data_IF_980831852677
#
_entry.id   IF_980831852677
#
_cell.length_a   1.000
_cell.length_b   1.000
_cell.length_c   1.000
_cell.angle_alpha   90.00
_cell.angle_beta   90.00
_cell.angle_gamma   90.00
#
_symmetry.space_group_name_H-M   'P 1'
#
loop_
_entity.id
_entity.type
_entity.pdbx_description
1 polymer ?
#
# COMPACT_ATOMS: atom_id res chain seq x y z
N UNK A 1 3.87 -30.26 -46.21
CA UNK A 1 2.56 -30.22 -45.45
C UNK A 1 3.13 -29.35 -44.14
N UNK A 2 2.89 -28.07 -43.65
CA UNK A 2 3.67 -27.15 -42.17
C UNK A 2 2.44 -26.84 -41.82
N UNK A 3 2.54 -27.12 -40.26
CA UNK A 3 1.70 -26.97 -39.58
C UNK A 3 2.10 -26.08 -38.64
N UNK A 4 1.67 -24.87 -38.79
CA UNK A 4 1.35 -23.64 -37.91
C UNK A 4 0.81 -23.80 -36.87
N UNK A 5 1.46 -23.86 -35.59
CA UNK A 5 1.07 -23.74 -34.20
C UNK A 5 0.80 -22.61 -34.55
N UNK A 6 -0.06 -21.69 -33.67
CA UNK A 6 -0.92 -20.47 -33.34
C UNK A 6 -0.31 -20.74 -32.04
N UNK A 7 0.89 -19.51 -31.50
CA UNK A 7 0.93 -19.81 -30.20
C UNK A 7 -0.09 -18.28 -29.65
N UNK A 8 -1.08 -18.65 -28.53
CA UNK A 8 -2.16 -18.49 -27.85
C UNK A 8 -1.26 -17.23 -27.01
N UNK A 9 -1.96 -15.84 -27.11
CA UNK A 9 -1.45 -15.17 -26.45
C UNK A 9 -1.66 -14.86 -24.74
N UNK A 10 -1.32 -14.54 -23.57
CA UNK A 10 -1.07 -14.89 -22.54
C UNK A 10 -2.53 -14.11 -22.04
N UNK A 11 -3.79 -14.39 -21.53
CA UNK A 11 -4.64 -13.18 -21.30
C UNK A 11 -4.28 -12.55 -20.25
N UNK A 12 -4.02 -11.38 -19.90
CA UNK A 12 -3.07 -10.29 -19.00
C UNK A 12 -4.66 -10.03 -17.61
N UNK A 13 -4.22 -10.94 -16.57
CA UNK A 13 -5.27 -11.11 -15.48
C UNK A 13 -5.65 -8.95 -15.13
N UNK A 14 -6.51 -8.47 -15.60
CA UNK A 14 -6.64 -6.91 -15.31
C UNK A 14 -7.18 -7.59 -13.69
N UNK A 15 -6.65 -6.78 -13.16
CA UNK A 15 -6.91 -6.81 -11.91
C UNK A 15 -8.13 -5.57 -11.05
N UNK A 16 -9.18 -6.34 -10.78
CA UNK A 16 -10.27 -5.72 -10.21
C UNK A 16 -10.33 -3.98 -9.98
N UNK A 17 -10.64 -2.97 -10.71
CA UNK A 17 -10.67 -1.66 -10.77
C UNK A 17 -11.09 -1.14 -9.49
N UNK A 18 -10.51 -0.65 -8.38
CA UNK A 18 -11.11 -0.74 -7.36
C UNK A 18 -11.32 0.85 -6.75
N UNK A 19 -10.91 1.86 -7.54
CA UNK A 19 -10.75 3.19 -7.81
C UNK A 19 -10.84 3.89 -9.26
N UNK A 20 -11.42 4.44 -9.12
CA UNK A 20 -11.94 5.60 -10.05
C UNK A 20 -10.66 7.12 -10.13
N UNK A 21 -10.83 7.22 -11.56
CA UNK A 21 -9.99 8.48 -11.82
C UNK A 21 -11.03 8.62 -13.16
N UNK A 22 -11.89 9.86 -12.50
CA UNK A 22 -13.01 10.63 -13.57
C UNK A 22 -11.96 11.90 -14.40
N UNK A 23 -12.60 12.00 -15.26
CA UNK A 23 -12.23 13.28 -16.12
C UNK A 23 -10.76 14.18 -15.71
N UNK A 24 -11.10 14.70 -14.68
CA UNK A 24 -10.05 15.88 -14.14
C UNK A 24 -8.71 15.04 -13.74
N UNK A 25 -8.83 13.76 -13.65
CA UNK A 25 -7.36 13.03 -13.08
C UNK A 25 -6.71 12.26 -14.21
N UNK A 26 -7.03 12.49 -14.78
CA UNK A 26 -6.97 11.92 -16.35
C UNK A 26 -6.27 12.85 -17.09
N UNK A 27 -6.92 14.30 -17.44
CA UNK A 27 -6.29 15.18 -17.73
C UNK A 27 -5.17 15.38 -17.36
N UNK A 28 -5.28 15.59 -15.98
CA UNK A 28 -4.06 15.92 -15.36
C UNK A 28 -2.78 14.97 -14.96
N UNK A 29 -2.94 13.82 -15.44
CA UNK A 29 -2.55 12.46 -15.49
C UNK A 29 -1.54 12.78 -17.65
N UNK A 30 -2.59 13.90 -18.57
CA UNK A 30 -2.12 14.07 -19.80
C UNK A 30 -0.89 14.93 -19.56
N UNK A 31 -1.65 16.28 -18.95
CA UNK A 31 -0.85 17.52 -18.74
C UNK A 31 0.49 17.08 -17.54
N UNK A 32 0.38 16.26 -16.75
CA UNK A 32 1.37 15.38 -15.56
C UNK A 32 1.89 14.45 -16.21
N UNK A 33 2.48 13.39 -17.34
CA UNK A 33 2.58 12.54 -17.04
C UNK A 33 3.67 11.76 -16.01
N UNK A 34 3.32 10.61 -15.65
CA UNK A 34 4.12 10.02 -14.53
C UNK A 34 5.59 9.52 -15.41
N UNK A 35 6.56 9.36 -14.38
CA UNK A 35 7.66 9.08 -15.08
C UNK A 35 7.58 7.81 -15.41
N UNK A 36 8.30 6.94 -16.33
CA UNK A 36 8.60 5.53 -16.68
C UNK A 36 9.49 5.17 -15.62
N UNK A 37 9.75 3.72 -15.34
CA UNK A 37 10.84 3.23 -14.36
C UNK A 37 11.52 2.35 -15.54
N UNK A 38 12.48 2.50 -16.41
CA UNK A 38 13.49 1.74 -17.00
C UNK A 38 13.27 0.11 -16.56
N UNK A 39 13.55 -0.43 -17.51
CA UNK A 39 13.15 -2.43 -17.11
C UNK A 39 14.84 -3.00 -17.20
N UNK A 40 15.80 -2.16 -17.00
CA UNK A 40 17.40 -2.24 -16.63
C UNK A 40 18.14 -1.06 -16.06
N UNK A 41 18.93 -1.47 -15.03
CA UNK A 41 20.06 0.02 -15.11
C UNK A 41 21.29 -0.65 -14.12
N UNK A 42 22.10 -0.46 -13.93
CA UNK A 42 23.48 -0.87 -13.59
C UNK A 42 23.42 -2.04 -12.57
N UNK A 43 22.57 -1.58 -11.46
CA UNK A 43 22.57 -2.41 -10.33
C UNK A 43 21.64 -3.35 -10.60
N UNK A 44 20.98 -3.64 -11.44
CA UNK A 44 20.34 -4.65 -11.45
C UNK A 44 20.66 -5.59 -12.73
N UNK A 45 21.80 -5.58 -13.66
CA UNK A 45 22.50 -6.25 -14.33
C UNK A 45 24.01 -6.68 -13.60
N UNK A 46 24.30 -6.16 -12.37
CA UNK A 46 25.18 -6.91 -12.06
C UNK A 46 25.20 -8.31 -11.68
N UNK A 47 26.27 -9.39 -11.61
CA UNK A 47 26.03 -10.26 -11.19
C UNK A 47 25.54 -10.76 -9.51
N UNK A 48 25.63 -11.56 -9.25
CA UNK A 48 24.98 -12.43 -7.85
C UNK A 48 26.15 -11.90 -6.69
N UNK A 49 27.41 -11.89 -7.27
CA UNK A 49 28.51 -11.79 -6.09
C UNK A 49 28.69 -9.97 -6.07
N UNK A 50 28.58 -9.92 -7.04
CA UNK A 50 28.98 -7.79 -6.98
C UNK A 50 27.82 -7.62 -6.66
N UNK A 51 26.54 -7.87 -6.29
CA UNK A 51 25.31 -7.30 -5.63
C UNK A 51 25.70 -7.59 -4.49
N UNK A 52 25.98 -9.07 -3.58
CA UNK A 52 26.27 -8.99 -2.74
C UNK A 52 27.58 -8.72 -1.67
N UNK A 53 29.15 -8.18 -2.62
CA UNK A 53 29.44 -7.17 -2.39
C UNK A 53 28.92 -5.86 -2.00
N UNK A 54 28.13 -5.45 -2.58
CA UNK A 54 28.05 -4.12 -2.78
C UNK A 54 26.64 -3.79 -1.46
N UNK A 55 25.87 -4.77 -1.07
CA UNK A 55 25.42 -4.94 -0.19
C UNK A 55 25.73 -5.40 1.50
N UNK A 56 27.10 -5.68 1.03
CA UNK A 56 28.06 -5.71 2.46
C UNK A 56 28.37 -4.24 3.06
N UNK A 57 28.77 -3.78 2.07
CA UNK A 57 29.50 -2.40 2.00
C UNK A 57 27.81 -1.55 2.28
N UNK A 58 27.06 -1.45 1.95
CA UNK A 58 25.73 -0.45 2.62
C UNK A 58 25.85 -1.20 3.69
N UNK A 59 26.13 -2.65 4.27
CA UNK A 59 25.55 -2.58 5.97
C UNK A 59 26.98 -2.92 6.87
N UNK A 60 28.04 -1.93 6.40
CA UNK A 60 28.80 -2.19 6.84
C UNK A 60 28.77 -1.71 8.69
N UNK A 61 28.10 -0.31 8.94
CA UNK A 61 27.92 0.73 9.74
C UNK A 61 26.96 -0.43 11.00
N UNK A 62 26.06 -1.25 10.54
CA UNK A 62 25.27 -2.03 10.96
C UNK A 62 25.99 -3.28 12.12
N UNK A 63 24.77 -3.39 12.86
CA UNK A 63 25.59 -4.55 13.94
C UNK A 63 25.33 -5.54 13.42
N UNK A 64 26.25 -6.85 13.85
CA UNK A 64 27.01 -7.82 13.13
C UNK A 64 25.54 -8.76 12.72
N UNK A 65 24.53 -8.98 13.92
CA UNK A 65 22.95 -9.18 13.39
C UNK A 65 22.28 -8.39 12.50
N UNK A 66 22.24 -7.67 12.51
CA UNK A 66 21.52 -6.43 11.47
C UNK A 66 22.23 -6.90 9.96
N UNK A 67 23.24 -6.94 9.95
CA UNK A 67 24.02 -7.46 8.72
C UNK A 67 24.10 -8.67 8.04
N UNK A 68 24.22 -10.07 9.05
CA UNK A 68 23.88 -11.25 9.07
C UNK A 68 22.55 -11.27 8.45
N UNK A 69 21.43 -10.81 8.88
CA UNK A 69 19.67 -10.84 8.75
C UNK A 69 19.74 -9.89 7.45
N UNK A 70 20.31 -9.53 6.59
CA UNK A 70 20.14 -8.17 5.50
C UNK A 70 20.79 -9.04 4.84
N UNK A 71 21.83 -9.49 4.34
CA UNK A 71 22.56 -10.54 3.48
C UNK A 71 21.95 -11.68 3.54
N UNK A 72 21.96 -12.14 4.23
CA UNK A 72 21.31 -13.74 4.44
C UNK A 72 19.70 -13.84 3.70
N UNK A 73 19.31 -12.82 3.93
CA UNK A 73 18.23 -12.55 3.20
C UNK A 73 17.67 -11.89 2.23
N UNK A 74 19.16 -11.37 1.50
CA UNK A 74 19.09 -11.10 0.37
C UNK A 74 19.75 -12.03 -0.70
N UNK A 75 20.92 -13.04 0.15
CA UNK A 75 21.46 -14.52 -0.69
C UNK A 75 19.97 -15.04 -1.09
N UNK A 76 19.58 -15.38 -0.16
CA UNK A 76 18.25 -16.27 -0.28
C UNK A 76 16.97 -15.68 -1.26
N UNK A 77 17.03 -14.55 -1.75
CA UNK A 77 15.72 -14.28 -2.70
C UNK A 77 16.68 -13.97 -3.94
N UNK A 78 18.05 -13.42 -4.01
CA UNK A 78 18.64 -13.68 -5.59
C UNK A 78 18.71 -14.97 -5.65
N UNK A 79 19.06 -16.71 -5.31
CA UNK A 79 18.96 -17.53 -5.10
C UNK A 79 17.77 -18.02 -5.94
N UNK A 80 16.79 -17.67 -5.16
CA UNK A 80 15.10 -17.97 -5.55
C UNK A 80 15.19 -16.90 -7.05
N UNK A 81 15.25 -15.87 -7.30
CA UNK A 81 15.40 -15.20 -8.43
C UNK A 81 16.12 -15.59 -9.74
N UNK A 82 17.69 -16.45 -9.32
CA UNK A 82 18.10 -16.73 -10.48
C UNK A 82 17.41 -17.89 -10.78
N UNK A 83 16.07 -19.09 -10.74
CA UNK A 83 15.29 -19.48 -11.43
C UNK A 83 14.02 -18.89 -12.38
N UNK A 84 13.67 -17.57 -12.39
CA UNK A 84 13.21 -17.44 -13.16
C UNK A 84 13.89 -16.71 -14.22
N UNK A 85 13.48 -16.34 -15.53
CA UNK A 85 14.10 -15.90 -16.84
C UNK A 85 13.99 -14.48 -16.56
N UNK A 86 14.99 -13.70 -17.47
CA UNK A 86 15.61 -12.57 -17.47
C UNK A 86 17.03 -12.70 -17.05
N UNK A 87 17.60 -11.22 -18.07
CA UNK A 87 19.02 -10.43 -18.66
C UNK A 87 19.40 -10.36 -16.97
N UNK A 88 18.29 -9.53 -15.79
CA UNK A 88 18.17 -8.49 -14.56
C UNK A 88 17.40 -8.96 -13.96
N UNK A 89 18.18 -8.63 -12.69
CA UNK A 89 17.13 -8.68 -11.12
C UNK A 89 15.58 -8.19 -11.67
N UNK A 90 15.40 -7.20 -11.54
CA UNK A 90 14.12 -6.45 -11.92
C UNK A 90 13.39 -7.55 -13.02
N UNK A 91 14.12 -7.89 -14.32
CA UNK A 91 13.23 -8.86 -14.86
C UNK A 91 12.73 -10.50 -14.26
N UNK A 92 13.78 -10.87 -13.93
CA UNK A 92 13.66 -12.08 -13.13
C UNK A 92 12.18 -11.93 -11.81
N UNK A 93 12.41 -10.04 -10.88
CA UNK A 93 11.45 -9.94 -9.95
C UNK A 93 10.09 -10.31 -10.32
N UNK A 94 10.26 -9.54 -11.88
CA UNK A 94 8.45 -9.35 -11.57
C UNK A 94 8.10 -10.93 -12.39
N UNK A 95 8.98 -11.54 -12.91
CA UNK A 95 8.93 -12.88 -13.55
C UNK A 95 8.40 -13.76 -12.58
N UNK A 96 8.58 -13.43 -11.58
CA UNK A 96 8.60 -13.97 -10.36
C UNK A 96 7.22 -13.83 -9.44
N UNK A 97 6.65 -13.19 -10.22
CA UNK A 97 4.84 -12.93 -9.45
C UNK A 97 5.17 -12.64 -8.21
N UNK A 98 6.27 -11.93 -7.29
CA UNK A 98 6.24 -11.26 -6.10
C UNK A 98 5.26 -10.25 -6.12
N UNK A 99 5.34 -9.24 -7.07
CA UNK A 99 4.69 -7.92 -6.81
C UNK A 99 3.25 -8.47 -6.71
N UNK A 100 2.52 -9.26 -7.65
CA UNK A 100 1.29 -9.19 -7.42
C UNK A 100 0.67 -10.19 -5.63
N UNK A 101 1.81 -10.75 -5.36
CA UNK A 101 1.33 -11.45 -3.72
C UNK A 101 1.79 -10.38 -2.73
N UNK A 102 0.95 -9.53 -2.48
CA UNK A 102 1.32 -7.88 -1.99
C UNK A 102 1.46 -8.03 -0.25
N UNK A 103 0.84 -9.89 0.33
CA UNK A 103 1.08 -9.97 1.60
C UNK A 103 1.32 -11.38 1.61
N UNK A 104 1.45 -12.21 0.30
CA UNK A 104 1.91 -13.84 0.45
C UNK A 104 3.35 -13.86 0.39
N UNK A 105 3.64 -12.53 -0.67
CA UNK A 105 4.74 -13.14 -1.60
C UNK A 105 6.44 -13.69 -0.36
N UNK A 106 6.06 -13.59 0.67
CA UNK A 106 7.66 -14.26 1.58
C UNK A 106 7.11 -15.94 1.12
N UNK A 107 6.19 -16.35 1.08
CA UNK A 107 6.07 -17.64 0.99
C UNK A 107 6.12 -18.49 -0.20
N UNK A 108 6.55 -17.80 -1.14
CA UNK A 108 7.19 -17.84 -2.56
C UNK A 108 8.69 -18.38 -2.61
N UNK A 109 9.62 -17.76 -2.16
CA UNK A 109 10.88 -18.13 -2.00
C UNK A 109 11.31 -19.19 -0.90
N UNK A 110 10.20 -18.97 0.37
CA UNK A 110 10.08 -20.08 1.65
C UNK A 110 9.57 -21.28 0.75
N UNK A 111 8.90 -21.50 0.12
CA UNK A 111 8.15 -22.93 -0.45
C UNK A 111 9.49 -23.54 -1.05
N UNK A 112 10.03 -22.49 -2.07
CA UNK A 112 11.45 -22.81 -2.47
C UNK A 112 12.37 -23.53 -2.44
N UNK A 113 12.34 -22.70 -0.85
CA UNK A 113 14.33 -22.96 -0.63
C UNK A 113 13.45 -24.55 0.58
N UNK A 114 13.01 -24.63 1.40
CA UNK A 114 11.88 -25.95 1.87
C UNK A 114 12.33 -26.61 0.91
N UNK A 115 11.62 -26.81 -0.53
CA UNK A 115 11.83 -28.36 -1.43
C UNK A 115 13.62 -28.64 -1.76
N UNK A 116 14.04 -27.70 -1.27
CA UNK A 116 15.52 -27.85 -1.58
C UNK A 116 16.31 -28.09 0.13
N UNK A 117 15.36 -28.48 0.79
CA UNK A 117 15.97 -29.33 2.00
C UNK A 117 16.51 -27.53 3.01
N UNK A 118 16.64 -26.16 2.82
CA UNK A 118 16.92 -25.11 3.21
C UNK A 118 16.10 -24.44 4.36
N UNK A 119 16.70 -24.26 4.91
CA UNK A 119 15.69 -23.60 6.24
C UNK A 119 15.63 -22.41 6.51
N UNK A 120 14.15 -21.63 5.87
CA UNK A 120 14.49 -20.34 5.53
C UNK A 120 13.92 -19.68 7.10
N UNK A 121 14.76 -18.71 7.93
CA UNK A 121 14.18 -17.87 9.06
C UNK A 121 13.55 -16.64 8.90
N UNK A 122 13.19 -15.90 9.45
CA UNK A 122 13.19 -14.42 9.43
C UNK A 122 13.24 -13.79 8.70
N UNK A 123 14.30 -13.77 8.07
CA UNK A 123 14.92 -12.44 7.52
C UNK A 123 14.93 -12.11 6.17
N UNK A 124 13.71 -12.96 5.61
CA UNK A 124 13.59 -12.80 4.48
C UNK A 124 12.79 -11.07 4.07
N UNK A 125 12.28 -10.27 4.77
CA UNK A 125 11.58 -9.44 4.61
C UNK A 125 12.69 -8.15 4.88
N UNK A 126 14.22 -8.49 5.78
CA UNK A 126 15.20 -7.62 5.93
C UNK A 126 16.14 -7.62 4.36
N UNK A 127 15.98 -8.72 4.17
CA UNK A 127 16.91 -9.24 2.46
C UNK A 127 16.23 -8.47 1.75
N UNK A 128 14.57 -8.42 1.54
CA UNK A 128 14.49 -7.78 0.39
C UNK A 128 14.10 -6.03 0.43
N UNK A 129 14.14 -5.37 1.61
CA UNK A 129 14.36 -4.34 2.10
C UNK A 129 16.03 -3.81 1.70
N UNK A 130 16.87 -4.73 1.58
CA UNK A 130 17.90 -4.58 1.47
C UNK A 130 18.49 -4.73 0.33
N UNK A 131 17.99 -5.58 -0.40
CA UNK A 131 17.89 -5.22 -2.01
C UNK A 131 17.00 -4.17 -2.81
N UNK A 132 16.06 -3.29 -2.14
CA UNK A 132 15.02 -2.25 -2.72
C UNK A 132 16.55 -0.67 -2.22
N UNK A 133 16.90 -1.38 -1.00
CA UNK A 133 18.06 0.05 -0.53
C UNK A 133 19.23 0.14 -1.61
N UNK A 134 19.84 -1.14 -1.72
CA UNK A 134 20.93 -1.42 -2.65
C UNK A 134 20.65 -1.47 -4.51
N UNK A 135 18.94 -0.88 -4.40
CA UNK A 135 18.60 -0.72 -5.76
C UNK A 135 19.06 -1.75 -6.78
N UNK A 136 18.94 -3.08 -6.29
CA UNK A 136 18.82 -4.28 -6.84
C UNK A 136 17.52 -4.58 -7.87
N UNK A 137 16.12 -3.95 -7.27
CA UNK A 137 15.02 -4.63 -7.58
C UNK A 137 14.39 -3.34 -7.22
N UNK A 138 13.01 -3.16 -8.18
CA UNK A 138 12.00 -1.70 -7.66
C UNK A 138 10.86 -2.20 -7.52
N UNK A 139 10.29 -2.69 -6.64
CA UNK A 139 9.15 -3.35 -6.97
C UNK A 139 8.13 -2.32 -7.05
N UNK A 140 6.49 -2.64 -7.35
CA UNK A 140 5.59 -1.67 -7.94
C UNK A 140 5.14 -1.03 -6.50
N UNK A 141 4.28 0.57 -6.16
CA UNK A 141 4.27 1.35 -5.35
C UNK A 141 3.04 0.47 -4.46
N UNK A 142 2.32 -0.13 -5.05
CA UNK A 142 1.12 -1.05 -4.34
C UNK A 142 2.29 -2.38 -3.19
N UNK A 143 3.01 -2.72 -4.17
CA UNK A 143 3.76 -3.84 -3.48
C UNK A 143 4.93 -3.16 -2.00
N UNK A 144 5.12 -1.91 -2.16
CA UNK A 144 5.85 -1.19 -1.12
C UNK A 144 5.48 -0.79 -0.15
N UNK A 145 3.54 -0.25 -0.26
CA UNK A 145 2.76 0.20 0.45
C UNK A 145 2.19 -1.19 1.51
N UNK A 146 2.55 -2.70 1.13
CA UNK A 146 2.50 -3.51 2.12
C UNK A 146 3.79 -4.12 2.32
N UNK A 147 4.72 -3.17 2.03
CA UNK A 147 5.97 -3.74 2.80
C UNK A 147 5.76 -3.77 4.19
N UNK A 148 5.84 -4.72 5.17
CA UNK A 148 5.46 -4.36 6.78
C UNK A 148 7.34 -4.89 6.97
N UNK A 149 8.09 -3.05 7.07
CA UNK A 149 9.09 -3.26 8.04
C UNK A 149 8.66 -1.64 8.94
N UNK A 150 9.42 -1.84 10.38
CA UNK A 150 9.14 -0.74 10.63
C UNK A 150 10.06 0.78 10.56
N UNK A 151 11.59 0.10 9.50
CA UNK A 151 12.95 1.01 9.38
C UNK A 151 12.47 1.02 7.82
N UNK A 152 11.66 0.51 6.81
CA UNK A 152 11.22 1.27 5.50
C UNK A 152 11.47 2.46 4.92
N UNK A 153 11.18 3.67 6.32
CA UNK A 153 11.21 5.09 5.86
C UNK A 153 12.81 5.58 6.30
N UNK A 154 13.25 4.93 7.48
CA UNK A 154 14.57 5.31 7.64
C UNK A 154 15.67 4.99 6.90
N UNK A 155 15.82 3.55 6.51
CA UNK A 155 16.40 3.28 5.31
C UNK A 155 16.79 3.80 3.71
N UNK A 156 15.50 3.93 3.36
CA UNK A 156 15.69 5.01 2.57
C UNK A 156 15.98 6.05 2.18
N UNK A 157 15.17 6.68 3.40
CA UNK A 157 16.15 8.33 3.65
C UNK A 157 17.76 8.43 3.97
N UNK A 158 18.29 7.26 4.48
CA UNK A 158 19.87 6.67 5.01
C UNK A 158 20.80 6.65 3.31
N UNK A 159 19.63 6.22 2.38
CA UNK A 159 20.45 5.35 1.04
C UNK A 159 20.58 6.28 -0.17
N UNK A 160 18.95 7.09 -0.45
CA UNK A 160 18.81 7.82 -1.73
C UNK A 160 19.37 9.27 -1.40
N UNK A 161 18.29 9.88 -0.73
CA UNK A 161 18.57 11.28 -0.93
C UNK A 161 18.79 12.11 0.86
N UNK A 162 19.60 11.83 1.40
CA UNK A 162 19.19 12.55 2.73
C UNK A 162 19.81 14.04 2.72
N UNK A 163 19.85 14.59 1.85
CA UNK A 163 20.10 16.29 1.48
C UNK A 163 18.43 16.49 1.34
N UNK A 164 17.56 15.94 0.41
CA UNK A 164 16.31 16.47 0.04
C UNK A 164 15.16 16.18 1.14
N UNK A 165 15.88 14.79 2.04
CA UNK A 165 14.66 14.65 3.20
C UNK A 165 15.45 15.80 4.16
N UNK A 166 16.83 16.38 4.76
CA UNK A 166 17.09 17.61 5.38
C UNK A 166 15.98 19.01 4.84
N UNK A 167 15.76 19.10 3.50
CA UNK A 167 15.23 19.96 2.74
C UNK A 167 13.53 20.04 3.37
N UNK A 168 13.31 19.00 3.46
CA UNK A 168 11.77 18.38 3.43
C UNK A 168 11.51 18.91 4.94
N UNK A 169 12.49 18.00 5.68
CA UNK A 169 11.94 18.34 7.54
C UNK A 169 12.08 20.00 7.58
N UNK A 170 12.95 20.82 6.91
CA UNK A 170 13.14 22.36 7.24
C UNK A 170 11.69 22.68 6.78
N UNK A 171 11.28 22.35 6.04
CA UNK A 171 9.58 23.05 5.48
C UNK A 171 8.66 22.47 6.17
N UNK A 172 8.65 20.91 6.42
CA UNK A 172 7.56 20.49 7.00
C UNK A 172 7.94 20.49 8.70
N UNK A 173 8.73 21.40 8.92
CA UNK A 173 8.77 21.70 10.63
C UNK A 173 8.43 20.47 11.72
N UNK A 174 8.02 21.08 12.48
CA UNK A 174 7.13 20.16 13.81
C UNK A 174 6.20 18.57 13.06
N UNK A 175 5.71 19.38 12.18
CA UNK A 175 4.87 18.15 11.11
C UNK A 175 5.49 17.07 11.00
N UNK A 176 6.90 17.12 10.31
CA UNK A 176 7.57 15.94 10.18
C UNK A 176 7.69 14.75 10.70
N UNK A 177 8.03 15.04 11.68
CA UNK A 177 7.82 13.70 12.80
C UNK A 177 6.81 13.43 13.68
N UNK A 178 6.03 14.80 13.76
CA UNK A 178 4.65 14.53 14.18
C UNK A 178 3.90 13.31 13.38
N UNK A 179 2.91 12.55 14.60
CA UNK A 179 1.69 11.19 13.92
C UNK A 179 1.13 11.71 12.76
N UNK A 180 1.02 12.81 12.22
CA UNK A 180 -0.01 13.89 11.19
C UNK A 180 1.05 13.47 9.39
N UNK A 181 2.58 13.79 9.89
CA UNK A 181 3.09 13.42 8.88
C UNK A 181 3.86 12.02 8.59
N UNK A 182 3.48 11.36 9.44
CA UNK A 182 4.60 9.96 9.21
C UNK A 182 3.75 9.36 7.84
N UNK A 183 2.21 9.41 7.36
CA UNK A 183 1.57 8.72 6.18
C UNK A 183 2.45 9.36 5.22
N UNK A 184 2.75 10.55 4.65
CA UNK A 184 3.78 11.81 4.16
C UNK A 184 4.99 11.21 3.86
N UNK A 185 5.59 10.99 5.25
CA UNK A 185 7.40 10.45 4.76
C UNK A 185 7.45 8.97 4.04
N UNK A 186 6.09 8.74 4.88
CA UNK A 186 6.40 7.11 3.89
C UNK A 186 6.02 7.11 2.56
N UNK A 187 4.98 8.26 2.13
CA UNK A 187 4.53 8.17 0.32
C UNK A 187 5.52 8.66 -0.38
N UNK A 188 6.68 9.69 0.32
CA UNK A 188 7.83 10.03 -0.35
C UNK A 188 8.92 8.76 -0.30
N UNK A 189 9.00 8.53 0.71
CA UNK A 189 9.89 6.75 0.90
C UNK A 189 9.34 5.85 -0.44
N UNK A 190 7.98 5.35 -0.45
CA UNK A 190 7.60 4.87 -1.71
C UNK A 190 7.70 5.23 -2.77
N UNK A 191 7.86 6.32 -3.07
CA UNK A 191 7.97 6.97 -4.18
C UNK A 191 9.55 6.80 -4.70
N UNK A 192 10.57 6.99 -3.79
CA UNK A 192 12.12 7.21 -3.74
C UNK A 192 12.40 5.47 -4.09
N UNK A 193 11.99 4.42 -3.76
CA UNK A 193 12.32 3.23 -3.39
C UNK A 193 11.43 2.87 -5.15
N UNK A 194 10.62 3.12 -5.80
CA UNK A 194 9.75 2.84 -7.01
C UNK A 194 10.49 3.17 -8.08
N UNK A 195 10.86 4.67 -8.12
CA UNK A 195 11.78 5.64 -9.12
C UNK A 195 12.98 5.35 -9.33
N UNK A 196 13.77 5.27 -8.20
CA UNK A 196 15.13 5.64 -8.03
C UNK A 196 15.38 6.89 -8.42
N UNK A 197 15.00 8.14 -7.59
CA UNK A 197 15.40 9.37 -7.89
C UNK A 197 15.33 10.33 -6.26
N UNK A 198 16.06 11.43 -6.58
CA UNK A 198 16.16 12.35 -5.38
C UNK A 198 14.50 13.09 -5.15
N UNK A 199 14.26 13.64 -3.99
CA UNK A 199 13.34 14.23 -4.12
C UNK A 199 12.44 15.56 -4.74
N UNK A 200 13.44 16.39 -5.58
CA UNK A 200 13.75 17.42 -6.14
C UNK A 200 13.46 16.82 -7.88
N UNK A 201 13.73 15.75 -7.67
CA UNK A 201 12.93 14.49 -9.63
C UNK A 201 11.42 14.00 -8.94
N UNK A 202 11.44 14.16 -7.92
CA UNK A 202 9.54 13.90 -7.81
C UNK A 202 8.65 14.70 -8.76
N UNK A 203 7.81 14.20 -9.74
CA UNK A 203 7.02 15.06 -10.36
C UNK A 203 5.67 15.35 -9.91
N UNK A 204 4.49 15.96 -10.33
CA UNK A 204 3.04 15.77 -10.29
C UNK A 204 2.80 14.72 -10.55
N UNK A 205 3.38 14.09 -11.83
CA UNK A 205 2.61 12.57 -12.45
C UNK A 205 2.92 11.65 -11.53
N UNK A 206 4.25 11.34 -11.23
CA UNK A 206 4.56 10.69 -9.84
C UNK A 206 3.67 10.65 -8.60
N UNK A 207 3.05 11.53 -8.08
CA UNK A 207 2.01 11.82 -6.99
C UNK A 207 0.99 11.70 -7.42
N UNK A 208 0.41 12.13 -8.51
CA UNK A 208 -1.10 10.73 -9.38
C UNK A 208 -0.90 9.97 -9.42
N UNK A 209 0.07 8.99 -9.71
CA UNK A 209 0.41 7.80 -10.23
C UNK A 209 0.27 7.06 -8.70
N UNK A 210 0.73 8.06 -7.70
CA UNK A 210 0.49 6.91 -6.13
C UNK A 210 -0.18 7.13 -5.44
N UNK A 211 -1.29 8.66 -5.35
CA UNK A 211 -2.73 8.82 -5.21
C UNK A 211 -3.28 7.81 -5.81
N UNK A 212 -3.55 7.25 -7.31
CA UNK A 212 -4.40 6.55 -8.08
C UNK A 212 -3.90 4.93 -7.15
N UNK A 213 -2.97 4.76 -6.97
CA UNK A 213 -2.37 3.32 -6.07
C UNK A 213 -2.90 3.19 -4.71
N UNK A 214 -2.63 4.35 -4.06
CA UNK A 214 -3.46 4.59 -2.67
C UNK A 214 -4.87 4.17 -2.76
N UNK A 215 -5.42 4.30 -4.03
CA UNK A 215 -6.78 4.48 -3.76
C UNK A 215 -7.70 3.15 -4.35
N UNK A 216 -6.49 2.01 -5.02
CA UNK A 216 -6.92 0.76 -5.21
C UNK A 216 -6.78 -0.01 -3.69
N UNK A 217 -5.22 0.52 -3.39
CA UNK A 217 -4.94 0.05 -1.93
C UNK A 217 -5.81 -0.60 -0.83
N UNK A 218 -5.88 0.89 -0.66
CA UNK A 218 -7.14 1.10 0.50
C UNK A 218 -8.42 1.64 0.21
N UNK A 219 -9.30 0.52 0.99
CA UNK A 219 -10.62 0.64 0.70
C UNK A 219 -11.55 1.53 1.48
N UNK A 220 -10.80 2.72 2.19
CA UNK A 220 -11.61 3.67 2.92
C UNK A 220 -10.57 4.81 2.69
N UNK A 221 -10.85 6.12 2.29
CA UNK A 221 -9.87 7.46 1.90
C UNK A 221 -9.55 7.82 3.35
N UNK A 222 -8.35 7.61 3.91
CA UNK A 222 -7.75 7.73 5.31
C UNK A 222 -7.40 9.73 4.94
N UNK A 223 -7.78 10.01 6.43
CA UNK A 223 -7.39 11.66 6.43
C UNK A 223 -5.74 11.75 6.36
N UNK A 224 -4.99 12.59 6.04
CA UNK A 224 -3.75 12.70 5.57
C UNK A 224 -2.98 12.59 4.12
N UNK A 225 -3.47 11.34 3.09
CA UNK A 225 -2.68 11.09 2.49
C UNK A 225 -2.64 12.28 1.31
N UNK A 226 -2.90 13.79 1.67
CA UNK A 226 -2.32 14.60 0.69
C UNK A 226 -1.32 15.55 1.35
N UNK A 227 -0.54 15.23 2.06
CA UNK A 227 0.05 16.27 2.79
C UNK A 227 1.47 15.78 2.30
N UNK A 228 2.04 15.08 1.91
CA UNK A 228 3.43 14.68 1.05
C UNK A 228 3.31 15.48 -0.17
N UNK A 229 2.30 15.71 -0.57
CA UNK A 229 1.90 17.03 -1.72
C UNK A 229 2.62 18.30 -1.55
N UNK A 230 1.71 18.61 0.04
CA UNK A 230 1.70 20.08 -0.21
C UNK A 230 3.10 20.18 0.81
N UNK A 231 4.47 19.16 0.66
CA UNK A 231 5.80 19.31 1.31
C UNK A 231 6.16 19.63 0.63
N UNK A 232 6.06 18.92 -0.89
CA UNK A 232 6.97 18.58 -2.42
C UNK A 232 6.35 20.16 -3.02
N UNK A 233 5.20 20.41 -2.85
CA UNK A 233 5.04 21.94 -3.52
C UNK A 233 5.89 22.80 -2.89
N UNK A 234 5.70 22.84 -1.31
CA UNK A 234 6.78 23.61 -0.51
C UNK A 234 8.39 23.85 -1.13
N UNK A 235 8.76 22.89 -1.41
CA UNK A 235 10.44 22.78 -1.95
C UNK A 235 10.62 23.63 -3.12
N UNK A 236 9.62 23.99 -3.79
CA UNK A 236 9.08 25.13 -4.90
C UNK A 236 9.41 24.48 -6.32
N UNK A 237 10.28 23.36 -6.50
CA UNK A 237 10.68 22.59 -7.63
C UNK A 237 9.70 21.96 -8.80
N UNK A 238 8.22 22.23 -8.61
CA UNK A 238 7.08 21.18 -8.74
C UNK A 238 6.65 22.45 -10.02
N UNK A 239 6.56 22.45 -11.23
CA UNK A 239 5.83 23.24 -12.50
C UNK A 239 4.71 23.96 -11.70
N UNK A 240 4.82 25.57 -12.29
CA UNK A 240 4.06 26.66 -11.97
C UNK A 240 2.55 25.95 -12.05
N UNK A 241 2.10 25.64 -12.88
CA UNK A 241 0.59 24.72 -13.47
C UNK A 241 0.46 24.14 -12.65
N UNK A 242 1.57 23.30 -11.51
CA UNK A 242 1.12 22.04 -10.94
C UNK A 242 -0.16 22.50 -9.69
N UNK A 243 -0.77 21.73 -9.70
CA UNK A 243 -1.78 21.84 -9.25
C UNK A 243 -1.47 22.27 -7.42
N UNK A 244 -2.28 23.22 -7.08
CA UNK A 244 -2.45 23.47 -5.62
C UNK A 244 -2.47 22.46 -4.20
N UNK A 245 -3.31 21.49 -4.57
CA UNK A 245 -3.26 20.42 -3.91
C UNK A 245 -3.81 19.17 -4.51
N UNK A 246 -3.32 18.25 -4.28
CA UNK A 246 -4.28 16.60 -4.92
C UNK A 246 -5.34 16.13 -3.50
N UNK A 247 -5.48 16.82 -2.88
CA UNK A 247 -7.24 16.39 -2.33
C UNK A 247 -8.38 16.95 -2.88
N UNK A 248 -8.23 17.86 -3.59
CA UNK A 248 -9.50 18.48 -4.93
C UNK A 248 -9.18 17.63 -5.70
N UNK A 249 -8.10 16.88 -6.74
CA UNK A 249 -8.09 15.83 -7.68
C UNK A 249 -8.66 14.73 -7.38
N UNK A 250 -8.57 13.95 -6.20
CA UNK A 250 -8.90 12.85 -5.65
C UNK A 250 -10.29 12.96 -4.93
N UNK A 251 -11.28 14.18 -4.77
CA UNK A 251 -12.44 14.36 -4.75
C UNK A 251 -13.17 15.17 -5.71
N UNK A 252 -12.90 15.78 -6.84
CA UNK A 252 -13.00 16.06 -7.96
C UNK A 252 -12.47 15.53 -9.03
N UNK A 253 -12.18 14.47 -8.59
CA UNK A 253 -12.22 13.54 -9.78
C UNK A 253 -13.51 12.17 -9.92
N UNK A 254 -14.51 13.23 -9.59
CA UNK A 254 -15.51 13.60 -10.47
C UNK A 254 -16.55 12.57 -11.04
N UNK A 255 -17.84 12.78 -10.12
CA UNK A 255 -18.73 11.96 -10.66
C UNK A 255 -18.31 10.85 -11.79
N UNK A 256 -18.13 9.90 -12.11
CA UNK A 256 -17.66 8.96 -12.74
C UNK A 256 -18.86 8.16 -13.19
N UNK A 257 -19.60 8.18 -14.33
CA UNK A 257 -20.83 7.52 -15.32
C UNK A 257 -21.12 6.69 -14.87
N UNK A 258 -22.07 6.27 -14.19
CA UNK A 258 -22.98 5.35 -13.42
C UNK A 258 -22.66 3.83 -14.53
N UNK A 259 -22.31 4.07 -15.73
CA UNK A 259 -21.95 2.82 -16.43
C UNK A 259 -20.57 2.20 -16.08
N UNK A 260 -19.46 3.47 -15.67
CA UNK A 260 -18.58 3.08 -15.73
C UNK A 260 -17.87 2.63 -14.27
N UNK A 261 -19.00 2.96 -13.08
CA UNK A 261 -19.13 2.56 -11.56
C UNK A 261 -19.19 0.74 -11.93
N UNK A 262 -20.63 0.68 -12.47
CA UNK A 262 -21.16 -1.11 -12.77
C UNK A 262 -19.36 -2.01 -13.52
N UNK A 263 -18.96 -1.07 -14.63
CA UNK A 263 -17.74 -1.91 -15.64
C UNK A 263 -17.28 -1.93 -14.90
N UNK A 264 -16.30 -1.64 -13.96
CA UNK A 264 -15.11 -2.24 -12.88
C UNK A 264 -15.08 -4.07 -12.71
N UNK A 265 -16.26 -4.41 -12.87
CA UNK A 265 -16.68 -5.32 -12.09
C UNK A 265 -16.86 -7.02 -13.58
N UNK A 266 -16.43 -5.84 -14.77
CA UNK A 266 -16.22 -7.13 -15.78
C UNK A 266 -17.58 -7.32 -15.98
N UNK A 267 -19.00 -7.40 -16.00
CA UNK A 267 -19.88 -8.05 -15.74
C UNK A 267 -20.11 -8.98 -17.11
N UNK A 268 -19.87 -10.34 -17.75
CA UNK A 268 -20.10 -10.96 -18.65
C UNK A 268 -21.54 -10.57 -19.50
N UNK A 269 -22.54 -10.32 -18.87
CA UNK A 269 -23.84 -10.72 -19.02
C UNK A 269 -24.11 -9.07 -19.11
N UNK A 270 -24.21 -8.31 -19.80
CA UNK A 270 -24.59 -7.09 -20.84
C UNK A 270 -25.91 -6.78 -20.11
N UNK A 271 -27.16 -7.54 -20.41
CA UNK A 271 -28.60 -6.79 -19.47
C UNK A 271 -28.57 -7.06 -18.10
N UNK A 272 -28.22 -7.76 -17.30
CA UNK A 272 -27.55 -7.75 -15.95
C UNK A 272 -26.41 -6.20 -15.51
N UNK A 273 -25.61 -6.17 -16.22
CA UNK A 273 -24.62 -4.83 -16.29
C UNK A 273 -25.67 -3.81 -16.58
N UNK A 274 -26.51 -3.36 -17.65
CA UNK A 274 -27.66 -2.57 -18.08
C UNK A 274 -28.61 -2.08 -16.62
N UNK A 275 -29.23 -3.37 -16.72
CA UNK A 275 -30.36 -2.93 -15.31
C UNK A 275 -29.26 -2.55 -13.97
N UNK A 276 -28.05 -3.16 -13.73
CA UNK A 276 -27.44 -2.44 -12.54
C UNK A 276 -27.20 -0.85 -12.76
N UNK A 277 -26.70 -0.32 -13.93
CA UNK A 277 -26.46 0.94 -14.44
C UNK A 277 -28.11 1.91 -14.48
N UNK A 278 -28.91 1.26 -14.77
CA UNK A 278 -29.97 1.98 -14.74
C UNK A 278 -30.69 1.95 -13.46
N UNK A 279 -30.79 1.20 -12.46
CA UNK A 279 -30.76 1.16 -11.07
C UNK A 279 -30.41 2.35 -10.30
N UNK A 280 -29.32 2.54 -10.86
CA UNK A 280 -28.18 3.05 -9.58
C UNK A 280 -28.27 4.59 -10.07
N UNK A 281 -28.70 4.69 -11.80
CA UNK A 281 -28.79 5.78 -12.27
C UNK A 281 -30.16 6.51 -11.85
N UNK A 282 -31.35 5.45 -11.14
CA UNK A 282 -32.22 5.99 -10.85
C UNK A 282 -32.25 6.75 -9.88
N UNK A 283 -31.27 5.83 -9.04
CA UNK A 283 -30.89 6.42 -7.40
C UNK A 283 -30.22 7.45 -7.32
N UNK A 284 -29.37 7.91 -8.23
CA UNK A 284 -28.28 9.09 -8.25
C UNK A 284 -28.74 10.35 -7.71
N UNK A 285 -30.36 10.72 -8.30
CA UNK A 285 -30.47 11.99 -7.53
C UNK A 285 -30.66 11.95 -5.85
N UNK A 286 -31.11 11.06 -5.28
CA UNK A 286 -31.48 10.82 -4.22
C UNK A 286 -30.08 10.41 -3.17
N UNK A 287 -28.65 10.61 -3.73
CA UNK A 287 -27.40 10.29 -2.95
C UNK A 287 -26.29 11.13 -3.27
N UNK A 288 -25.37 11.32 -2.63
CA UNK A 288 -24.10 11.94 -2.72
C UNK A 288 -23.27 10.83 -3.16
N UNK A 289 -21.96 11.20 -4.29
CA UNK A 289 -21.36 10.15 -4.95
C UNK A 289 -20.84 9.58 -4.14
N UNK A 290 -20.72 9.25 -2.86
CA UNK A 290 -19.89 8.82 -1.79
C UNK A 290 -20.37 7.65 -1.93
N UNK A 291 -22.00 7.80 -1.19
CA UNK A 291 -23.03 6.99 -1.00
C UNK A 291 -23.17 6.26 -2.34
N UNK A 292 -23.61 6.72 -3.80
CA UNK A 292 -23.51 6.53 -4.39
C UNK A 292 -22.51 4.96 -5.23
N UNK A 293 -21.59 5.72 -4.71
CA UNK A 293 -19.92 4.98 -5.42
C UNK A 293 -20.23 3.30 -4.52
N UNK A 294 -20.47 3.18 -2.97
CA UNK A 294 -20.27 2.66 -1.94
C UNK A 294 -21.37 1.80 -2.22
N UNK A 295 -22.32 2.13 -2.84
CA UNK A 295 -23.87 1.28 -3.11
C UNK A 295 -23.46 0.63 -3.95
N UNK A 296 -23.18 0.77 -4.93
CA UNK A 296 -22.42 0.28 -6.52
C UNK A 296 -21.46 -0.88 -5.91
N UNK A 297 -20.31 -0.44 -4.86
CA UNK A 297 -19.33 -1.74 -4.36
C UNK A 297 -19.89 -2.60 -3.62
N UNK A 298 -21.20 -2.39 -3.02
CA UNK A 298 -21.61 -3.29 -2.26
C UNK A 298 -22.44 -4.71 -3.57
N UNK A 299 -23.43 -3.82 -3.64
CA UNK A 299 -24.06 -4.23 -4.19
C UNK A 299 -24.31 -5.39 -5.93
N UNK A 300 -23.04 -4.86 -6.55
CA UNK A 300 -22.14 -5.49 -7.85
C UNK A 300 -21.62 -6.67 -7.71
N UNK A 301 -20.64 -6.89 -6.44
CA UNK A 301 -20.11 -7.90 -6.12
C UNK A 301 -21.56 -8.80 -5.95
N UNK A 302 -22.04 -8.34 -4.47
CA UNK A 302 -23.40 -9.36 -3.94
C UNK A 302 -24.08 -9.97 -5.07
N UNK A 303 -23.88 -9.27 -6.43
CA UNK A 303 -25.28 -10.06 -7.83
C UNK A 303 -23.76 -11.00 -8.46
N UNK A 304 -22.56 -10.48 -8.74
CA UNK A 304 -21.62 -11.52 -9.04
C UNK A 304 -20.92 -13.00 -8.35
N UNK A 305 -21.01 -12.31 -7.73
CA UNK A 305 -20.70 -13.97 -6.78
C UNK A 305 -21.44 -14.72 -6.78
N UNK A 306 -23.37 -14.67 -7.05
CA UNK A 306 -24.03 -15.46 -7.15
C UNK A 306 -24.51 -15.28 -8.78
N UNK A 307 -24.51 -15.31 -9.80
CA UNK A 307 -24.09 -15.56 -11.23
C UNK A 307 -23.35 -16.40 -11.61
N UNK A 308 -22.14 -16.48 -11.11
CA UNK A 308 -20.73 -17.03 -12.00
C UNK A 308 -21.05 -18.55 -11.08
N UNK A 309 -21.02 -18.91 -9.82
CA UNK A 309 -21.34 -19.57 -9.13
C UNK A 309 -22.27 -20.68 -8.94
N UNK A 310 -23.39 -20.37 -9.66
CA UNK A 310 -24.68 -21.30 -9.66
C UNK A 310 -25.14 -21.43 -10.93
N UNK A 311 -24.75 -20.86 -11.79
CA UNK A 311 -25.18 -21.51 -13.79
C UNK A 311 -24.74 -20.30 -14.47
N UNK A 312 -23.50 -20.89 -15.10
CA UNK A 312 -22.61 -19.79 -16.46
C UNK A 312 -24.46 -19.80 -17.25
N UNK A 313 -24.28 -18.20 -17.84
CA UNK A 313 -24.86 -18.30 -19.07
C UNK A 313 -26.36 -17.33 -18.51
N UNK A 314 -26.57 -17.27 -16.95
CA UNK A 314 -27.71 -16.87 -16.56
C UNK A 314 -28.32 -15.78 -17.47
N UNK A 315 -29.46 -14.99 -17.80
CA UNK A 315 -29.65 -13.90 -18.24
C UNK A 315 -31.13 -13.47 -18.22
N UNK A 316 -31.43 -13.76 -16.83
CA UNK A 316 -33.02 -13.89 -16.03
C UNK A 316 -32.45 -13.61 -14.55
N UNK A 317 -33.15 -12.31 -14.10
CA UNK A 317 -33.18 -11.85 -12.64
C UNK A 317 -33.80 -12.76 -12.23
N UNK A 318 -34.75 -13.78 -12.89
CA UNK A 318 -36.15 -14.37 -11.78
C UNK A 318 -35.39 -15.61 -11.26
N UNK A 319 -34.97 -15.10 -9.96
CA UNK A 319 -34.42 -16.33 -8.68
C UNK A 319 -35.95 -17.51 -8.57
N UNK A 320 -35.53 -18.34 -8.15
CA UNK A 320 -36.62 -19.14 -7.33
C UNK A 320 -36.99 -18.60 -6.22
N UNK A 321 -38.38 -18.94 -5.61
CA UNK A 321 -38.05 -18.33 -3.95
C UNK A 321 -37.02 -18.91 -3.04
N UNK A 322 -36.29 -20.38 -3.16
CA UNK A 322 -35.66 -21.00 -2.66
C UNK A 322 -34.51 -20.56 -2.76
N UNK A 323 -34.14 -20.17 -3.86
CA UNK A 323 -32.58 -19.45 -4.09
C UNK A 323 -32.93 -17.98 -3.80
N UNK A 324 -34.01 -17.46 -3.69
CA UNK A 324 -33.92 -15.99 -3.38
C UNK A 324 -33.98 -16.07 -1.33
N UNK A 325 -34.67 -17.74 -0.96
CA UNK A 325 -34.59 -17.54 0.35
C UNK A 325 -32.78 -18.26 0.85
N UNK A 326 -32.00 -18.90 0.01
CA UNK A 326 -30.63 -18.62 0.10
C UNK A 326 -29.54 -17.62 0.20
N UNK A 327 -30.13 -16.76 -0.73
CA UNK A 327 -29.70 -15.56 -1.14
C UNK A 327 -29.51 -14.46 0.19
N UNK A 328 -31.14 -14.64 0.84
CA UNK A 328 -31.21 -13.65 1.92
C UNK A 328 -30.56 -14.10 3.23
N UNK A 329 -30.04 -15.32 3.33
CA UNK A 329 -29.24 -15.74 4.26
C UNK A 329 -27.93 -15.79 4.01
N UNK A 330 -27.29 -15.78 3.35
CA UNK A 330 -25.67 -15.74 2.93
C UNK A 330 -25.40 -14.42 3.09
N UNK A 331 -26.50 -13.47 2.51
CA UNK A 331 -26.08 -11.84 3.05
C UNK A 331 -26.23 -11.31 4.50
N UNK A 332 -27.24 -12.22 4.86
CA UNK A 332 -27.04 -12.24 6.48
C UNK A 332 -26.11 -12.47 6.98
N UNK A 333 -25.18 -13.60 6.84
CA UNK A 333 -24.29 -14.38 7.15
C UNK A 333 -23.14 -13.54 6.30
N UNK A 334 -22.21 -12.67 6.88
CA UNK A 334 -20.95 -12.23 6.56
C UNK A 334 -20.12 -13.44 6.60
N UNK A 335 -19.31 -14.13 5.44
CA UNK A 335 -18.11 -14.82 5.66
C UNK A 335 -17.17 -13.98 6.65
N UNK A 336 -16.62 -14.63 7.38
CA UNK A 336 -15.82 -14.29 8.58
C UNK A 336 -14.74 -14.94 7.52
N UNK A 337 -14.12 -12.91 7.70
CA UNK A 337 -12.90 -13.01 6.75
C UNK A 337 -11.72 -14.06 7.51
N UNK A 338 -10.79 -15.07 6.16
CA UNK A 338 -10.19 -15.87 7.23
C UNK A 338 -9.16 -15.08 8.16
N UNK A 339 -8.75 -16.06 9.00
CA UNK A 339 -7.93 -15.08 10.48
C UNK A 339 -7.12 -14.37 10.16
N UNK A 340 -7.25 -13.39 9.73
CA UNK A 340 -5.95 -12.49 9.37
C UNK A 340 -6.34 -11.01 9.60
N UNK A 341 -7.60 -10.20 9.53
CA UNK A 341 -8.37 -9.09 9.87
C UNK A 341 -8.23 -8.47 10.84
N UNK A 342 -7.82 -9.21 12.09
CA UNK A 342 -7.72 -8.63 13.13
C UNK A 342 -5.91 -8.64 13.74
N UNK A 343 -5.69 -7.02 13.31
CA UNK A 343 -4.35 -6.76 13.72
C UNK A 343 -4.20 -5.34 13.43
N UNK A 344 -5.12 -4.67 14.14
CA UNK A 344 -4.95 -3.71 15.35
C UNK A 344 -5.86 -2.86 16.72
N UNK A 345 -5.85 -4.20 17.49
CA UNK A 345 -6.24 -4.02 18.79
C UNK A 345 -5.93 -4.82 19.87
N UNK A 346 -4.30 -4.66 20.25
CA UNK A 346 -3.89 -5.49 21.52
C UNK A 346 -4.90 -5.01 23.02
N UNK A 347 -5.64 -6.00 23.29
CA UNK A 347 -6.13 -5.82 25.09
C UNK A 347 -5.02 -5.43 25.55
N UNK A 348 -4.45 -4.61 26.70
CA UNK A 348 -3.38 -4.45 27.52
C UNK A 348 -2.94 -5.56 27.68
N UNK A 349 -1.94 -5.89 27.24
CA UNK A 349 -0.95 -7.32 28.19
C UNK A 349 -1.63 -7.41 29.80
N UNK A 350 -2.37 -8.06 29.80
CA UNK A 350 -1.79 -8.80 31.52
C UNK A 350 -0.89 -8.55 32.28
N UNK A 351 -0.69 -8.10 33.24
CA UNK A 351 0.02 -7.60 33.91
C UNK A 351 -0.01 -8.78 35.30
N UNK A 352 1.14 -9.81 35.46
CA UNK A 352 1.33 -10.38 36.52
C UNK A 352 0.39 -9.81 37.45
N UNK A 353 -0.78 -10.65 38.14
CA UNK A 353 -1.39 -10.23 39.76
C UNK A 353 -0.04 -9.99 40.94
N UNK A 354 -0.01 -9.02 41.32
CA UNK A 354 0.88 -9.32 42.46
C UNK A 354 0.27 -9.80 43.53
N UNK A 355 1.16 -10.77 44.43
CA UNK A 355 -0.10 -11.33 45.48
C UNK A 355 -0.18 -10.42 46.65
N UNK A 356 -1.20 -10.99 47.55
CA UNK A 356 -2.36 -10.10 48.00
C UNK A 356 -1.47 -9.47 49.76
N UNK A 357 -1.55 -8.64 49.88
CA UNK A 357 -0.64 -7.70 51.32
C UNK A 357 -2.07 -6.82 51.86
N UNK A 358 -1.86 -7.06 52.81
CA UNK A 358 -2.86 -6.04 53.45
C UNK A 358 -3.10 -4.75 54.14
N UNK A 359 -4.03 -4.03 54.01
CA UNK A 359 -3.81 -2.72 54.47
C UNK A 359 -2.94 -2.10 55.25
N UNK A 360 -2.77 -0.71 54.68
CA UNK A 360 -1.73 0.18 55.00
C UNK A 360 -2.33 1.59 55.30
N UNK A 361 -2.49 2.17 56.38
CA UNK A 361 -2.87 3.09 56.83
C UNK A 361 -2.05 4.16 56.13
N UNK A 362 -3.72 5.13 56.08
CA UNK A 362 -3.25 6.80 55.58
C UNK A 362 -2.70 7.11 56.95
N UNK A 363 -1.69 8.12 56.47
CA UNK A 363 -0.91 9.17 57.47
C UNK A 363 -1.68 10.34 57.25
N UNK A 364 -2.10 10.86 58.60
CA UNK A 364 -2.87 12.16 58.45
C UNK A 364 -2.15 13.47 58.91
N UNK A 365 -2.10 14.52 57.85
CA UNK A 365 -1.35 15.54 57.86
C UNK A 365 -1.70 16.68 59.16
N UNK A 366 -1.16 16.78 59.90
CA UNK A 366 -1.31 18.18 60.52
C UNK A 366 -0.78 19.13 60.48
N UNK A 367 -0.80 20.69 60.71
CA UNK A 367 -0.05 21.97 60.25
C UNK A 367 0.86 22.59 60.63
N UNK A 368 1.44 23.58 59.96
CA UNK A 368 2.46 23.97 60.40
C UNK A 368 2.20 25.15 60.47
N UNK A 369 1.99 26.13 61.50
CA UNK A 369 1.68 27.43 62.02
C UNK A 369 2.72 28.43 61.52
N UNK A 370 2.50 30.18 62.00
CA UNK A 370 3.09 31.47 61.97
C UNK A 370 3.51 31.70 62.68
N UNK A 371 4.98 32.63 62.12
CA UNK A 371 5.62 33.30 62.90
C UNK A 371 6.53 34.08 61.72
N UNK A 372 6.24 35.58 61.57
CA UNK A 372 5.66 36.81 62.04
C UNK A 372 6.50 38.18 62.51
N UNK A 373 6.90 38.72 61.77
CA UNK A 373 7.70 40.26 62.08
C UNK A 373 7.00 40.86 61.20
N UNK A 374 7.11 41.87 60.85
CA UNK A 374 7.05 43.53 61.82
C UNK A 374 6.93 44.67 60.87
N UNK A 375 5.92 45.78 61.85
CA UNK A 375 5.46 46.63 60.89
C UNK A 375 5.84 48.06 61.35
N UNK A 376 5.60 49.25 61.03
CA UNK A 376 4.43 49.99 60.66
C UNK A 376 3.95 51.03 59.46
N UNK A 377 3.13 51.16 59.55
CA UNK A 377 2.52 52.31 58.87
C UNK A 377 2.85 53.67 57.49
N UNK A 378 2.02 54.94 57.45
CA UNK A 378 0.41 54.54 58.37
C UNK A 378 -0.74 54.67 57.20
#
# INVERSE_FOLDING_TARGET
>A
MTTTTTTATPATSQGKVMAFHGAAHKALQETFPPRLVPDAWTATAESRDQVMDRLRDLSADSSKHTCYHRIRGAEQILRWLETFPGATWQQRWRNSTADDQLRGWIGLPRAWHADHGVGVASYLPSGALHLICGDVIRPRPDWLMHLHSTNFRSRIEATRDQDGYAELAAVAGPAWSARVGRPACHQIAVLLAAKDCRIRDITVGDCLGLRATEARVYSCGGTGRSLFYSLLKGLGHLPPDAPHTLRDVTRHSGQVSVADLVGRYHLQNTAVRDLLVDYLAERRPALDFSSLENLSRILVPALLENLEDLRPGIDSLRLSAETAAARKERVRTRPQAPAGWHLRHQPAAELPRLPDRGPCLLPRHHPVGRGRTGPPCP
#
